data_IF_906450504598
#
_entry.id   IF_906450504598
#
_cell.length_a   1.000
_cell.length_b   1.000
_cell.length_c   1.000
_cell.angle_alpha   90.00
_cell.angle_beta   90.00
_cell.angle_gamma   90.00
#
_symmetry.space_group_name_H-M   'P 1'
#
loop_
_entity.id
_entity.type
_entity.pdbx_description
1 polymer ?
#
# COMPACT_ATOMS: atom_id res chain seq x y z
N UNK A 1 61.27 41.90 31.00
CA UNK A 1 61.43 40.67 30.82
C UNK A 1 60.46 39.92 29.90
N UNK A 2 60.90 39.40 28.88
CA UNK A 2 59.93 38.57 28.17
C UNK A 2 59.75 37.75 29.02
N UNK A 3 58.35 37.20 29.39
CA UNK A 3 57.87 36.22 29.95
C UNK A 3 57.72 35.05 29.09
N UNK A 4 58.83 34.11 28.91
CA UNK A 4 58.33 33.13 27.70
C UNK A 4 57.37 32.01 28.22
N UNK A 5 56.94 31.68 29.29
CA UNK A 5 56.28 30.62 30.13
C UNK A 5 54.77 30.63 29.32
N UNK A 6 54.67 32.76 29.78
CA UNK A 6 53.57 32.76 29.26
C UNK A 6 53.07 32.73 27.53
N UNK A 7 54.28 32.99 26.95
CA UNK A 7 53.76 32.74 25.41
C UNK A 7 54.27 31.21 24.90
N UNK A 8 54.58 30.14 25.68
CA UNK A 8 54.10 28.96 25.25
C UNK A 8 53.11 28.80 25.99
N UNK A 9 52.36 28.99 27.22
CA UNK A 9 50.59 28.88 27.18
C UNK A 9 49.84 29.38 25.92
N UNK A 10 50.46 30.25 25.29
CA UNK A 10 49.36 31.08 24.70
C UNK A 10 49.52 30.18 23.64
N UNK A 11 50.47 30.19 22.91
CA UNK A 11 51.17 28.88 21.68
C UNK A 11 49.97 27.36 21.66
N UNK A 12 50.43 26.72 23.08
CA UNK A 12 49.66 25.26 23.02
C UNK A 12 48.28 25.71 23.37
N UNK A 13 47.55 26.44 24.35
CA UNK A 13 46.41 26.66 23.44
C UNK A 13 46.10 27.30 22.08
N UNK A 14 46.12 27.52 21.64
CA UNK A 14 46.02 28.37 19.92
C UNK A 14 46.22 26.79 19.59
N UNK A 15 47.22 25.81 19.18
CA UNK A 15 47.44 25.16 18.73
C UNK A 15 46.49 23.50 19.49
N UNK A 16 46.19 23.98 20.41
CA UNK A 16 45.48 22.90 21.01
C UNK A 16 43.74 23.34 20.85
N UNK A 17 43.73 24.71 20.28
CA UNK A 17 42.02 24.86 19.60
C UNK A 17 41.93 24.03 18.41
N UNK A 18 43.48 24.85 17.50
CA UNK A 18 42.89 24.59 15.98
C UNK A 18 43.18 23.50 15.91
N UNK A 19 43.75 22.24 16.50
CA UNK A 19 43.96 20.64 16.47
C UNK A 19 42.33 20.44 16.95
N UNK A 20 41.58 20.57 18.23
CA UNK A 20 40.20 20.62 18.34
C UNK A 20 39.53 20.64 16.89
N UNK A 21 39.82 22.03 16.94
CA UNK A 21 38.28 22.66 15.54
C UNK A 21 39.09 21.28 14.27
N UNK A 22 40.19 21.02 14.31
CA UNK A 22 40.94 20.26 13.04
C UNK A 22 40.35 18.85 13.26
N UNK A 23 39.99 18.46 14.41
CA UNK A 23 39.17 16.94 14.43
C UNK A 23 37.88 16.67 14.31
N UNK A 24 37.31 18.23 15.27
CA UNK A 24 35.85 18.24 15.15
C UNK A 24 35.32 18.25 13.51
N UNK A 25 35.77 19.08 12.63
CA UNK A 25 36.06 19.24 11.15
C UNK A 25 35.77 17.70 10.43
N UNK A 26 37.31 16.97 10.63
CA UNK A 26 37.01 15.71 10.47
C UNK A 26 36.51 14.28 10.38
N UNK A 27 35.53 14.52 11.72
CA UNK A 27 34.56 13.89 12.10
C UNK A 27 33.27 14.59 11.82
N UNK A 28 33.12 15.54 11.46
CA UNK A 28 32.53 15.76 10.49
C UNK A 28 31.95 15.67 9.62
N UNK A 29 33.24 15.69 8.63
CA UNK A 29 33.12 15.03 7.27
C UNK A 29 32.82 13.68 7.14
N UNK A 30 33.59 12.70 8.18
CA UNK A 30 33.35 11.43 8.18
C UNK A 30 32.04 10.99 8.08
N UNK A 31 30.99 11.45 9.63
CA UNK A 31 29.89 11.57 9.22
C UNK A 31 28.77 11.96 7.88
N UNK A 32 29.36 12.48 7.26
CA UNK A 32 28.52 12.82 6.17
C UNK A 32 29.04 12.55 5.03
N UNK A 33 30.03 11.65 4.92
CA UNK A 33 30.83 10.64 4.06
C UNK A 33 30.36 9.81 4.20
N UNK A 34 30.14 9.06 5.87
CA UNK A 34 28.97 7.83 5.81
C UNK A 34 27.98 7.92 5.34
N UNK A 35 27.11 9.50 5.80
CA UNK A 35 25.48 9.37 5.27
C UNK A 35 25.51 9.39 3.85
N UNK A 36 26.41 10.21 3.32
CA UNK A 36 26.14 10.39 1.94
C UNK A 36 26.55 8.73 1.10
N UNK A 37 26.87 7.80 1.62
CA UNK A 37 27.50 6.41 0.57
C UNK A 37 26.03 5.54 0.97
N UNK A 38 25.71 5.66 2.71
CA UNK A 38 23.78 5.40 2.61
C UNK A 38 23.30 5.21 2.02
N UNK A 39 23.10 6.68 1.44
CA UNK A 39 21.97 7.89 1.09
C UNK A 39 22.35 7.16 -1.10
N UNK A 40 23.40 7.08 -1.23
CA UNK A 40 23.64 6.50 -2.31
C UNK A 40 23.38 5.28 -2.84
N UNK A 41 23.56 4.41 -1.75
CA UNK A 41 23.38 2.68 -1.75
C UNK A 41 22.08 2.71 -2.12
N UNK A 42 21.07 3.39 -1.05
CA UNK A 42 19.39 3.32 -0.93
C UNK A 42 18.87 3.85 -2.30
N UNK A 43 19.32 4.32 -2.82
CA UNK A 43 19.25 5.12 -4.07
C UNK A 43 18.96 4.10 -5.36
N UNK A 44 20.59 3.50 -5.22
CA UNK A 44 20.77 2.52 -6.16
C UNK A 44 20.23 1.22 -6.25
N UNK A 45 19.48 1.18 -5.10
CA UNK A 45 19.54 -0.06 -4.73
C UNK A 45 17.63 -0.29 -5.07
N UNK A 46 17.25 1.18 -4.95
CA UNK A 46 15.46 1.44 -5.24
C UNK A 46 15.20 1.62 -6.86
N UNK A 47 16.69 2.04 -7.31
CA UNK A 47 16.67 2.21 -9.29
C UNK A 47 16.44 0.61 -9.27
N UNK A 48 17.33 -0.09 -8.73
CA UNK A 48 17.60 -1.67 -9.57
C UNK A 48 16.54 -2.68 -9.41
N UNK A 49 15.86 -2.22 -8.56
CA UNK A 49 14.45 -3.27 -7.60
C UNK A 49 13.32 -2.39 -8.72
N UNK A 50 13.34 -1.19 -9.12
CA UNK A 50 12.51 -0.11 -10.10
C UNK A 50 12.57 -0.91 -11.05
N UNK A 51 13.74 -1.17 -11.62
CA UNK A 51 14.02 -1.76 -13.16
C UNK A 51 13.60 -2.99 -13.34
N UNK A 52 14.13 -4.14 -11.88
CA UNK A 52 13.62 -4.78 -11.98
C UNK A 52 11.94 -5.78 -12.29
N UNK A 53 11.18 -3.80 -11.39
CA UNK A 53 9.62 -4.14 -11.22
C UNK A 53 9.11 -3.70 -12.94
N UNK A 54 10.12 -3.00 -13.60
CA UNK A 54 9.49 -2.95 -14.87
C UNK A 54 9.60 -4.02 -16.07
N UNK A 55 10.90 -4.30 -16.02
CA UNK A 55 11.04 -5.43 -16.44
C UNK A 55 9.78 -6.86 -16.62
N UNK A 56 9.79 -7.61 -15.08
CA UNK A 56 8.92 -7.92 -14.70
C UNK A 56 7.38 -8.19 -14.98
N UNK A 57 6.97 -6.76 -15.34
CA UNK A 57 5.36 -6.11 -15.08
C UNK A 57 5.46 -5.97 -16.74
N UNK A 58 6.18 -5.70 -17.57
CA UNK A 58 6.41 -4.93 -18.82
C UNK A 58 5.00 -5.51 -19.49
N UNK A 59 4.13 -6.92 -19.61
CA UNK A 59 3.20 -7.13 -19.94
C UNK A 59 2.51 -6.31 -19.19
N UNK A 60 1.85 -6.43 -18.28
CA UNK A 60 0.92 -5.38 -17.49
C UNK A 60 0.84 -3.61 -17.65
N UNK A 61 2.49 -3.44 -17.71
CA UNK A 61 2.35 -2.07 -18.07
C UNK A 61 1.76 -1.66 -19.54
N UNK A 62 1.84 -2.62 -20.35
CA UNK A 62 1.31 -2.60 -21.92
C UNK A 62 0.20 -2.89 -21.97
N UNK A 63 -0.24 -3.72 -20.86
CA UNK A 63 -1.65 -3.80 -21.13
C UNK A 63 -2.65 -2.53 -21.04
N UNK A 64 -3.88 -1.82 -21.90
CA UNK A 64 -4.58 -1.16 -22.04
C UNK A 64 -5.69 -1.52 -21.56
N UNK A 65 -6.00 -2.89 -21.34
CA UNK A 65 -7.80 -2.89 -20.76
C UNK A 65 -7.51 -4.45 -20.22
N UNK A 66 -7.88 -4.45 -18.92
CA UNK A 66 -8.22 -4.80 -18.15
C UNK A 66 -9.12 -5.97 -18.36
N UNK A 67 -9.41 -7.02 -18.78
CA UNK A 67 -10.58 -7.53 -19.05
C UNK A 67 -10.35 -9.30 -18.73
N UNK A 68 -9.40 -9.47 -17.88
CA UNK A 68 -9.31 -10.42 -17.36
C UNK A 68 -9.04 -10.26 -15.41
N UNK A 69 -9.58 -10.98 -14.61
CA UNK A 69 -10.27 -10.77 -12.93
C UNK A 69 -9.03 -11.52 -12.74
N UNK A 70 -8.15 -12.48 -13.16
CA UNK A 70 -7.22 -13.25 -12.45
C UNK A 70 -6.07 -12.40 -11.40
N UNK A 71 -5.79 -12.39 -10.08
CA UNK A 71 -5.27 -11.67 -8.94
C UNK A 71 -4.52 -12.21 -9.11
N UNK A 72 -3.84 -13.60 -9.32
CA UNK A 72 -2.40 -14.42 -8.98
C UNK A 72 -1.56 -13.74 -10.25
N UNK A 73 -1.66 -12.92 -11.23
CA UNK A 73 -1.20 -12.81 -12.29
C UNK A 73 -0.64 -11.21 -12.11
N UNK A 74 -0.65 -10.52 -10.72
CA UNK A 74 -0.40 -9.14 -10.32
C UNK A 74 -0.03 -9.25 -8.94
N UNK A 75 0.17 -9.92 -8.26
CA UNK A 75 0.94 -10.78 -7.06
C UNK A 75 1.71 -10.30 -6.86
N UNK A 76 2.78 -11.03 -7.70
CA UNK A 76 4.56 -11.09 -7.88
C UNK A 76 5.03 -9.40 -7.85
N UNK A 77 4.18 -8.67 -9.45
CA UNK A 77 4.38 -7.33 -9.62
C UNK A 77 4.04 -6.70 -8.34
N UNK A 78 2.89 -6.36 -7.86
CA UNK A 78 2.47 -5.91 -6.47
C UNK A 78 3.50 -5.85 -5.11
N UNK A 79 4.09 -7.40 -5.02
CA UNK A 79 4.73 -7.65 -3.64
C UNK A 79 6.43 -7.03 -3.73
N UNK A 80 6.56 -6.93 -5.56
CA UNK A 80 8.33 -6.24 -5.70
C UNK A 80 8.15 -4.43 -5.37
N UNK A 81 6.97 -3.90 -5.32
CA UNK A 81 6.54 -2.39 -5.54
C UNK A 81 6.64 -2.10 -3.74
N UNK A 82 5.38 -3.31 -2.97
CA UNK A 82 5.09 -3.10 -1.52
C UNK A 82 7.10 -3.02 -0.76
N UNK A 83 7.40 -4.21 -1.68
CA UNK A 83 8.95 -4.27 -0.69
C UNK A 83 10.30 -3.70 -0.83
N UNK A 84 9.45 -2.36 -1.93
CA UNK A 84 10.96 -1.96 -2.15
C UNK A 84 11.81 -0.79 -1.20
N UNK A 85 12.95 -0.50 -1.33
CA UNK A 85 13.98 -0.28 -0.07
C UNK A 85 13.64 0.54 0.92
N UNK A 86 12.81 1.29 -0.01
CA UNK A 86 11.87 2.53 1.13
C UNK A 86 10.01 2.27 0.29
N UNK A 87 10.19 1.57 0.64
CA UNK A 87 8.63 0.68 0.09
C UNK A 87 8.01 0.82 1.37
N UNK A 88 6.03 0.51 0.69
CA UNK A 88 4.99 0.12 1.66
C UNK A 88 5.72 -0.44 3.37
N UNK A 89 6.15 -1.63 2.46
CA UNK A 89 6.23 -2.32 3.82
C UNK A 89 7.58 -1.88 4.58
N UNK A 90 8.74 -1.28 4.21
CA UNK A 90 9.90 -0.57 4.93
C UNK A 90 9.52 0.64 5.42
N UNK A 91 8.51 1.18 5.53
CA UNK A 91 8.39 2.61 5.41
C UNK A 91 7.96 3.45 7.28
N UNK A 92 7.97 2.06 7.98
CA UNK A 92 7.82 2.49 9.22
C UNK A 92 8.76 1.89 9.53
N UNK A 93 9.83 1.08 9.39
CA UNK A 93 10.99 0.58 9.94
C UNK A 93 11.95 1.27 10.57
N UNK A 94 12.79 1.72 11.77
CA UNK A 94 13.69 2.90 12.09
C UNK A 94 14.35 3.20 11.10
N UNK A 95 14.45 4.26 10.56
CA UNK A 95 15.33 4.80 9.54
C UNK A 95 17.13 4.61 10.08
N UNK A 96 17.84 3.93 9.79
CA UNK A 96 19.63 3.61 9.89
C UNK A 96 19.57 4.83 10.32
N UNK A 97 20.64 5.33 11.18
CA UNK A 97 21.15 6.91 11.95
C UNK A 97 21.86 7.27 10.83
N UNK A 98 22.47 6.51 10.16
CA UNK A 98 23.86 6.63 8.98
C UNK A 98 22.87 7.51 7.95
N UNK A 99 22.02 7.30 7.43
CA UNK A 99 20.77 7.80 6.51
C UNK A 99 20.04 9.25 6.92
N UNK A 100 20.42 9.39 8.27
CA UNK A 100 19.35 10.84 8.79
C UNK A 100 20.50 11.89 9.03
N UNK A 101 21.88 12.07 8.72
CA UNK A 101 23.01 13.50 8.89
C UNK A 101 22.40 14.30 7.95
N UNK A 102 21.00 15.51 7.94
CA UNK A 102 20.97 15.68 6.84
C UNK A 102 20.54 15.73 5.80
N UNK A 103 21.35 14.61 5.40
CA UNK A 103 21.11 14.63 3.89
C UNK A 103 20.38 13.27 3.49
N UNK A 104 19.48 12.77 4.35
CA UNK A 104 18.26 11.96 4.29
C UNK A 104 17.11 12.22 2.92
N UNK A 105 17.81 10.91 2.06
CA UNK A 105 16.56 10.51 0.84
C UNK A 105 15.39 10.09 0.68
N UNK A 106 15.43 9.05 2.04
CA UNK A 106 14.41 8.26 2.72
C UNK A 106 13.40 8.71 2.04
N UNK A 107 13.01 9.88 2.40
CA UNK A 107 11.17 10.42 2.69
C UNK A 107 11.02 10.76 1.69
N UNK A 108 12.11 11.58 0.60
CA UNK A 108 11.67 11.05 -0.63
C UNK A 108 11.32 10.07 -1.63
N UNK A 109 12.26 8.71 -1.56
CA UNK A 109 12.41 7.91 -2.09
C UNK A 109 10.45 6.83 -1.23
N UNK A 110 10.63 6.96 0.10
CA UNK A 110 9.35 6.40 0.55
C UNK A 110 8.21 7.04 0.03
N UNK A 111 7.90 8.41 -0.27
CA UNK A 111 6.67 8.84 -1.03
C UNK A 111 6.81 8.86 -2.32
N UNK A 112 8.03 8.34 -3.16
CA UNK A 112 7.62 7.98 -4.37
C UNK A 112 7.35 6.73 -4.64
N UNK A 113 7.68 6.13 -4.02
CA UNK A 113 7.64 4.48 -4.28
C UNK A 113 6.36 3.99 -3.24
N UNK A 114 5.59 5.06 -2.48
CA UNK A 114 3.97 4.57 -2.06
C UNK A 114 3.34 5.09 -3.10
N UNK A 115 3.54 6.47 -3.81
CA UNK A 115 2.86 6.49 -5.17
C UNK A 115 2.65 5.60 -5.94
N UNK A 116 3.60 5.05 -6.18
CA UNK A 116 4.10 4.13 -7.53
C UNK A 116 3.30 2.61 -6.44
N UNK A 117 3.65 2.48 -5.71
CA UNK A 117 2.52 0.91 -5.50
C UNK A 117 1.19 1.08 -5.75
N UNK A 118 0.80 2.74 -4.77
CA UNK A 118 -0.78 2.83 -4.75
C UNK A 118 -1.06 2.95 -6.69
N UNK A 119 -0.34 3.92 -7.57
CA UNK A 119 -0.86 3.23 -8.86
C UNK A 119 -0.88 2.28 -9.89
N UNK A 120 0.05 0.86 -9.17
CA UNK A 120 -0.16 -0.33 -9.73
C UNK A 120 -1.32 -0.90 -9.06
N UNK A 121 -1.48 -0.97 -7.54
CA UNK A 121 -3.01 -0.96 -6.79
C UNK A 121 -4.30 -0.75 -7.69
N UNK A 122 -4.63 1.18 -7.96
CA UNK A 122 -5.24 1.08 -8.29
C UNK A 122 -5.24 0.80 -10.02
N UNK A 123 -4.48 0.61 -10.50
CA UNK A 123 -4.36 -0.11 -12.09
C UNK A 123 -4.56 -1.41 -12.39
N UNK A 124 -4.13 -2.20 -11.81
CA UNK A 124 -4.16 -3.56 -11.72
C UNK A 124 -4.98 -4.79 -10.50
N UNK A 125 -5.04 -3.89 -9.99
CA UNK A 125 -5.63 -4.83 -8.68
C UNK A 125 -7.12 -4.26 -8.60
N UNK A 126 -7.44 -2.98 -8.22
CA UNK A 126 -8.69 -2.22 -7.80
C UNK A 126 -9.54 -2.89 -9.07
N UNK A 127 -9.16 -2.08 -10.57
CA UNK A 127 -10.07 -2.47 -11.76
C UNK A 127 -10.00 -4.15 -12.11
N UNK A 128 -9.35 -5.19 -10.86
CA UNK A 128 -9.95 -6.71 -11.64
C UNK A 128 -10.95 -6.97 -10.59
N UNK A 129 -10.65 -6.13 -9.08
CA UNK A 129 -11.85 -6.80 -8.02
C UNK A 129 -13.33 -5.69 -8.31
N UNK A 130 -13.02 -4.56 -8.98
CA UNK A 130 -14.89 -3.95 -9.58
C UNK A 130 -15.07 -4.89 -10.67
N UNK A 131 -14.40 -5.26 -11.54
CA UNK A 131 -14.98 -6.07 -12.40
C UNK A 131 -15.58 -7.88 -12.13
N UNK A 132 -14.65 -8.03 -10.86
CA UNK A 132 -15.35 -9.38 -10.25
C UNK A 132 -16.35 -9.10 -9.43
N UNK A 133 -16.57 -8.08 -9.14
CA UNK A 133 -17.97 -7.28 -8.08
C UNK A 133 -19.24 -7.24 -9.12
N UNK A 134 -19.04 -6.82 -10.43
CA UNK A 134 -19.63 -6.19 -11.19
C UNK A 134 -20.38 -7.87 -11.47
N UNK A 135 -19.36 -8.72 -12.18
CA UNK A 135 -20.00 -9.97 -12.80
C UNK A 135 -21.01 -10.86 -11.73
N UNK A 136 -19.96 -10.94 -10.23
CA UNK A 136 -20.94 -11.39 -9.25
C UNK A 136 -22.60 -10.56 -9.00
N UNK A 137 -22.63 -9.51 -9.63
CA UNK A 137 -23.88 -8.44 -9.36
C UNK A 137 -24.56 -8.84 -10.53
N UNK A 138 -24.44 -9.34 -11.70
CA UNK A 138 -25.08 -9.64 -12.74
C UNK A 138 -25.32 -10.90 -12.65
N UNK A 139 -24.58 -11.79 -12.06
CA UNK A 139 -24.93 -13.01 -11.56
C UNK A 139 -25.93 -13.09 -10.41
N UNK A 140 -26.19 -12.52 -9.37
CA UNK A 140 -26.90 -12.59 -8.41
C UNK A 140 -28.38 -11.61 -8.81
N UNK A 141 -28.51 -10.80 -10.01
CA UNK A 141 -29.39 -9.96 -10.09
C UNK A 141 -30.70 -10.36 -10.07
N UNK A 142 -30.91 -11.95 -10.11
CA UNK A 142 -32.50 -12.36 -10.06
C UNK A 142 -32.55 -12.56 -8.42
N UNK A 143 -32.05 -12.37 -7.63
CA UNK A 143 -31.85 -12.29 -6.09
C UNK A 143 -31.48 -11.12 -5.00
N UNK A 144 -32.27 -10.58 -5.12
CA UNK A 144 -32.22 -9.15 -4.06
C UNK A 144 -31.79 -9.49 -2.96
N UNK A 145 -32.24 -9.98 -2.00
CA UNK A 145 -31.35 -10.95 -1.20
C UNK A 145 -29.49 -10.85 -1.30
N UNK A 146 -29.16 -11.61 -1.83
CA UNK A 146 -27.58 -11.98 -2.05
C UNK A 146 -26.93 -11.03 -2.64
N UNK A 147 -27.97 -10.02 -3.75
CA UNK A 147 -27.31 -8.83 -4.42
C UNK A 147 -27.31 -7.60 -3.50
N UNK A 148 -27.63 -7.71 -2.45
CA UNK A 148 -26.97 -6.40 -1.37
C UNK A 148 -26.18 -5.90 -1.18
N UNK A 149 -24.95 -7.17 -0.66
CA UNK A 149 -23.85 -6.89 -0.60
C UNK A 149 -22.90 -6.59 -1.41
N UNK A 150 -22.87 -7.89 -2.78
CA UNK A 150 -21.90 -7.78 -3.34
C UNK A 150 -21.90 -5.85 -4.77
N UNK A 151 -23.31 -5.74 -4.34
CA UNK A 151 -23.65 -3.60 -4.62
C UNK A 151 -22.87 -3.25 -3.61
N UNK A 152 -22.87 -3.36 -2.70
CA UNK A 152 -22.41 -2.78 -1.17
C UNK A 152 -20.99 -2.62 -1.33
N UNK A 153 -20.51 -3.43 -1.62
CA UNK A 153 -18.42 -3.93 -1.48
C UNK A 153 -18.13 -3.14 -3.02
N UNK A 154 -19.46 -3.34 -4.19
CA UNK A 154 -18.78 -2.56 -5.47
C UNK A 154 -18.76 -1.29 -5.01
N UNK A 155 -19.53 -0.66 -4.49
CA UNK A 155 -19.80 1.10 -4.41
C UNK A 155 -18.51 1.33 -3.60
N UNK A 156 -18.25 0.58 -1.94
CA UNK A 156 -17.16 0.82 -1.53
C UNK A 156 -15.71 0.78 -1.91
N UNK A 157 -15.89 -0.19 -2.60
CA UNK A 157 -14.45 0.16 -3.62
C UNK A 157 -14.37 0.93 -4.70
N UNK A 158 -15.70 1.64 -5.44
CA UNK A 158 -15.46 2.79 -6.09
C UNK A 158 -15.28 3.96 -5.46
N UNK A 159 -14.97 4.18 -4.30
CA UNK A 159 -15.56 5.03 -3.40
C UNK A 159 -17.37 5.86 -3.71
N UNK A 160 -17.99 5.73 -3.99
CA UNK A 160 -19.46 5.92 -4.04
C UNK A 160 -20.17 5.64 -2.87
N UNK A 161 -19.93 4.84 -2.37
CA UNK A 161 -20.74 4.60 -0.87
C UNK A 161 -20.61 5.49 0.18
N UNK A 162 -21.58 5.80 0.68
CA UNK A 162 -21.35 7.17 1.51
C UNK A 162 -20.47 6.73 3.31
N UNK A 163 -20.38 5.73 3.38
CA UNK A 163 -19.27 5.66 4.13
C UNK A 163 -18.74 3.97 3.83
N UNK A 164 -17.32 4.18 3.71
CA UNK A 164 -16.84 3.21 3.52
C UNK A 164 -16.12 2.31 4.98
N UNK A 165 -16.14 0.93 4.41
CA UNK A 165 -16.00 -0.07 6.30
C UNK A 165 -14.93 -0.80 5.56
N UNK A 166 -13.73 -0.94 5.96
CA UNK A 166 -12.90 -1.69 5.48
C UNK A 166 -12.38 -3.40 5.45
N UNK A 167 -12.54 -3.51 7.25
CA UNK A 167 -12.73 -4.39 6.97
C UNK A 167 -13.81 -5.18 6.64
N UNK A 168 -15.11 -4.93 6.58
CA UNK A 168 -16.71 -5.55 5.46
C UNK A 168 -15.99 -5.93 4.23
N UNK A 169 -15.07 -4.92 3.42
CA UNK A 169 -14.27 -5.22 2.34
C UNK A 169 -13.41 -6.26 2.15
N UNK A 170 -12.68 -6.39 2.93
CA UNK A 170 -11.29 -7.29 3.45
C UNK A 170 -12.21 -8.60 3.93
N UNK A 171 -13.22 -8.71 4.55
CA UNK A 171 -13.98 -10.03 5.03
C UNK A 171 -15.01 -10.87 3.60
N UNK A 172 -15.52 -9.57 2.62
CA UNK A 172 -15.95 -10.23 1.93
C UNK A 172 -14.72 -11.06 0.32
N UNK A 173 -14.17 -10.04 0.07
CA UNK A 173 -12.89 -10.53 -0.38
C UNK A 173 -12.31 -12.13 0.07
N UNK A 174 -11.98 -12.03 1.45
CA UNK A 174 -11.23 -13.26 1.87
C UNK A 174 -12.38 -14.32 1.59
N UNK A 175 -13.74 -14.13 2.16
CA UNK A 175 -14.61 -15.48 1.56
C UNK A 175 -14.66 -15.61 0.50
N UNK A 176 -14.88 -14.65 -0.43
CA UNK A 176 -15.18 -15.03 -2.25
C UNK A 176 -14.35 -15.55 -2.66
N UNK A 177 -12.59 -15.22 -2.22
CA UNK A 177 -11.39 -16.20 -2.57
C UNK A 177 -11.14 -17.45 -2.44
N UNK A 178 -11.68 -17.65 -0.93
CA UNK A 178 -11.62 -18.85 -0.01
C UNK A 178 -12.64 -19.97 -0.64
N UNK A 179 -13.82 -19.37 -1.02
CA UNK A 179 -15.26 -20.22 -1.61
C UNK A 179 -14.87 -20.15 -2.68
N UNK A 180 -14.74 -19.29 -4.06
CA UNK A 180 -14.95 -19.21 -5.00
C UNK A 180 -14.27 -19.15 -5.83
N UNK A 181 -12.96 -18.66 -5.87
CA UNK A 181 -12.07 -18.06 -7.00
C UNK A 181 -10.94 -18.80 -7.05
N UNK A 182 -10.22 -19.02 -5.52
CA UNK A 182 -9.19 -19.71 -4.72
C UNK A 182 -8.80 -20.83 -4.21
N UNK A 183 -9.99 -21.63 -4.37
CA UNK A 183 -10.28 -22.65 -3.37
C UNK A 183 -9.33 -23.89 -2.71
N UNK A 184 -9.31 -24.67 -1.62
CA UNK A 184 -7.91 -25.26 -1.21
C UNK A 184 -7.01 -24.63 -0.63
N UNK A 185 -6.06 -25.43 0.07
CA UNK A 185 -4.92 -25.22 0.64
C UNK A 185 -3.80 -24.38 0.10
N UNK A 186 -3.49 -25.27 -1.24
CA UNK A 186 -2.27 -25.07 -2.00
C UNK A 186 -2.64 -23.44 -2.61
N UNK A 187 -3.61 -22.80 -2.23
CA UNK A 187 -3.79 -21.35 -2.41
C UNK A 187 -4.31 -20.76 -1.19
N UNK A 188 -3.72 -20.85 0.09
CA UNK A 188 -3.73 -20.37 0.96
C UNK A 188 -2.52 -19.28 1.37
N UNK A 189 -1.47 -19.29 0.67
CA UNK A 189 -0.24 -18.80 0.40
C UNK A 189 -0.95 -17.33 -0.31
N UNK A 190 -1.55 -17.17 -1.43
CA UNK A 190 -2.05 -16.50 -2.46
C UNK A 190 -2.85 -15.56 -2.01
N UNK A 191 -4.39 -16.09 -0.89
CA UNK A 191 -4.59 -15.64 -0.54
C UNK A 191 -4.29 -14.49 0.41
N UNK A 192 -3.43 -15.05 1.04
CA UNK A 192 -2.74 -14.08 2.57
C UNK A 192 -2.10 -12.55 1.92
N UNK A 193 -1.39 -12.95 0.23
CA UNK A 193 -0.52 -11.98 -0.66
C UNK A 193 -1.79 -11.22 -0.98
N UNK A 194 -2.61 -11.60 -1.52
CA UNK A 194 -3.94 -10.65 -2.03
C UNK A 194 -3.96 -10.09 -0.51
N UNK A 195 -4.86 -10.33 0.20
CA UNK A 195 -5.23 -9.65 1.26
C UNK A 195 -4.58 -8.32 1.81
N UNK A 196 -2.98 -8.49 1.77
CA UNK A 196 -2.00 -7.56 2.41
C UNK A 196 -1.96 -6.50 1.13
N UNK A 197 -2.28 -6.68 -0.15
CA UNK A 197 -2.33 -5.92 -0.84
C UNK A 197 -3.81 -5.00 -1.25
N UNK A 198 -4.61 -5.68 -0.88
CA UNK A 198 -6.14 -5.19 -0.56
C UNK A 198 -5.92 -4.27 0.41
N UNK A 199 -5.40 -4.80 1.77
CA UNK A 199 -5.06 -4.10 3.01
C UNK A 199 -4.30 -2.54 2.80
N UNK A 200 -3.34 -2.53 2.11
CA UNK A 200 -2.47 -1.99 1.61
C UNK A 200 -3.17 -0.21 0.59
N UNK A 201 -4.03 -1.38 -0.27
CA UNK A 201 -4.80 -0.16 -1.08
C UNK A 201 -5.80 0.65 -0.38
N UNK A 202 -6.37 0.05 -0.06
CA UNK A 202 -7.47 0.44 1.11
C UNK A 202 -6.93 1.31 2.24
N UNK A 203 -5.97 1.34 2.74
CA UNK A 203 -5.10 2.45 3.38
C UNK A 203 -4.62 3.56 3.31
N UNK A 204 -4.54 3.66 1.71
CA UNK A 204 -4.09 4.51 0.91
C UNK A 204 -5.06 5.52 0.13
N UNK A 205 -5.77 5.11 0.19
CA UNK A 205 -7.45 5.52 -0.07
C UNK A 205 -8.04 7.00 0.76
N UNK A 206 -7.26 6.36 1.85
CA UNK A 206 -7.29 7.69 3.05
C UNK A 206 -6.92 9.21 2.64
N UNK A 207 -5.86 9.35 1.39
CA UNK A 207 -5.12 10.36 0.88
C UNK A 207 -5.56 10.43 -0.45
N UNK A 208 -6.47 9.82 -0.95
CA UNK A 208 -7.01 9.88 -2.56
C UNK A 208 -7.93 9.17 -2.71
N UNK A 209 -8.49 9.35 -3.77
CA UNK A 209 -10.56 9.32 -4.12
C UNK A 209 -9.77 8.11 -5.38
N UNK A 210 -10.52 6.49 -5.53
CA UNK A 210 -10.75 5.99 -6.40
C UNK A 210 -10.60 6.28 -7.70
N UNK A 211 -10.01 5.92 -8.64
CA UNK A 211 -9.72 6.61 -10.34
C UNK A 211 -10.80 6.19 -10.99
N UNK A 212 -11.20 5.11 -10.78
CA UNK A 212 -12.06 4.20 -12.01
C UNK A 212 -13.79 4.89 -11.32
N UNK A 213 -14.60 4.65 -13.01
CA UNK A 213 -15.86 5.14 -12.81
C UNK A 213 -16.52 3.50 -12.83
N UNK A 214 -17.57 3.56 -11.74
CA UNK A 214 -18.14 2.63 -11.85
C UNK A 214 -19.33 1.96 -12.37
N UNK A 215 -19.84 1.49 -13.05
CA UNK A 215 -20.74 1.71 -14.42
C UNK A 215 -22.12 1.36 -13.95
N UNK A 216 -22.55 2.67 -14.49
CA UNK A 216 -23.77 3.45 -13.62
C UNK A 216 -25.29 2.36 -14.10
N UNK A 217 -25.17 1.76 -15.61
CA UNK A 217 -25.88 1.09 -15.82
C UNK A 217 -26.41 -0.34 -15.02
N UNK A 218 -25.53 -0.75 -14.29
CA UNK A 218 -25.23 -2.19 -13.79
C UNK A 218 -25.80 -1.46 -12.49
N UNK A 219 -25.71 -0.41 -11.57
CA UNK A 219 -25.51 0.04 -10.29
C UNK A 219 -27.37 0.39 -10.58
N UNK A 220 -27.81 1.23 -11.33
CA UNK A 220 -29.47 1.28 -11.54
C UNK A 220 -29.93 -0.03 -11.74
N UNK A 221 -29.42 -1.07 -12.52
CA UNK A 221 -30.33 -2.22 -12.68
C UNK A 221 -30.53 -2.81 -11.54
N UNK A 222 -29.26 -2.95 -10.41
CA UNK A 222 -29.12 -3.61 -9.21
C UNK A 222 -29.90 -3.22 -8.35
N UNK A 223 -29.57 -1.50 -7.85
CA UNK A 223 -30.70 -0.64 -7.49
C UNK A 223 -32.36 -1.09 -7.50
N UNK A 224 -32.85 -0.87 -8.48
CA UNK A 224 -34.07 -1.61 -9.20
C UNK A 224 -34.37 -2.97 -8.69
N UNK A 225 -33.30 -4.13 -8.68
CA UNK A 225 -33.84 -4.75 -7.90
C UNK A 225 -33.74 -5.05 -6.88
N UNK A 226 -33.35 -4.31 -5.74
CA UNK A 226 -33.35 -4.18 -4.55
C UNK A 226 -34.24 -3.61 -4.04
N UNK A 227 -34.74 -2.57 -4.95
CA UNK A 227 -36.17 -2.03 -4.75
C UNK A 227 -37.47 -3.10 -4.59
N UNK A 228 -37.42 -3.99 -4.89
CA UNK A 228 -38.57 -5.19 -4.82
C UNK A 228 -38.46 -5.85 -3.75
N UNK A 229 -37.51 -5.58 -2.53
CA UNK A 229 -37.30 -5.88 -1.10
C UNK A 229 -38.18 -5.95 -0.61
N UNK A 230 -39.26 -6.74 -0.09
CA UNK A 230 -39.85 -6.16 1.17
C UNK A 230 -38.86 -5.74 2.50
N UNK A 231 -39.50 -5.10 3.83
CA UNK A 231 -38.92 -4.45 4.63
C UNK A 231 -37.72 -5.74 5.72
N UNK A 232 -38.31 -6.66 5.81
CA UNK A 232 -37.94 -7.70 6.33
C UNK A 232 -36.93 -8.63 5.75
N UNK A 233 -37.26 -8.19 4.29
CA UNK A 233 -35.61 -9.40 3.83
C UNK A 233 -34.71 -7.97 3.69
N UNK A 234 -34.93 -6.59 3.47
CA UNK A 234 -34.01 -5.60 3.81
C UNK A 234 -33.14 -5.59 5.21
N UNK A 235 -34.22 -5.72 6.43
CA UNK A 235 -33.53 -5.97 7.74
C UNK A 235 -32.65 -7.33 7.53
N UNK A 236 -33.43 -8.37 7.34
CA UNK A 236 -32.25 -9.39 7.19
C UNK A 236 -31.05 -9.51 6.57
N UNK A 237 -31.28 -8.69 5.55
CA UNK A 237 -29.55 -8.50 4.38
C UNK A 237 -28.65 -7.45 5.40
N UNK A 238 -29.58 -6.68 5.84
CA UNK A 238 -28.15 -5.24 6.92
C UNK A 238 -27.89 -6.32 7.95
N UNK A 239 -28.89 -7.19 8.75
CA UNK A 239 -27.94 -8.21 9.70
C UNK A 239 -26.80 -9.23 8.91
N UNK A 240 -27.24 -9.36 7.72
CA UNK A 240 -26.30 -10.65 7.38
C UNK A 240 -24.78 -9.63 7.49
N UNK A 241 -24.83 -8.68 5.86
CA UNK A 241 -23.85 -7.68 6.06
C UNK A 241 -23.18 -7.20 7.52
N UNK A 242 -23.89 -7.01 8.19
CA UNK A 242 -22.98 -6.14 9.60
C UNK A 242 -22.82 -7.84 10.52
N UNK A 243 -22.76 -9.50 9.97
CA UNK A 243 -22.23 -10.32 10.55
C UNK A 243 -20.66 -10.60 9.63
N UNK A 244 -20.61 -10.31 8.80
CA UNK A 244 -19.21 -10.09 7.70
C UNK A 244 -18.61 -9.34 8.07
N UNK A 245 -18.98 -8.19 9.02
CA UNK A 245 -17.96 -7.41 9.09
C UNK A 245 -17.48 -7.01 10.45
N UNK A 246 -18.43 -8.05 11.66
CA UNK A 246 -17.93 -8.89 13.09
C UNK A 246 -17.17 -9.86 12.69
N UNK A 247 -16.81 -10.92 12.16
CA UNK A 247 -16.20 -11.68 11.82
C UNK A 247 -15.07 -11.39 11.69
N UNK A 248 -14.23 -10.34 11.64
CA UNK A 248 -12.64 -10.11 11.69
C UNK A 248 -12.44 -9.35 12.83
N UNK A 249 -13.36 -8.66 13.82
CA UNK A 249 -13.23 -8.06 15.06
C UNK A 249 -12.68 -9.07 16.04
N UNK A 250 -13.82 -9.70 16.47
CA UNK A 250 -14.16 -11.06 17.26
C UNK A 250 -13.08 -12.50 16.70
N UNK A 251 -11.97 -12.46 18.07
CA UNK A 251 -11.03 -13.64 18.23
C UNK A 251 -9.52 -13.16 17.94
N UNK A 252 -9.48 -11.64 18.39
CA UNK A 252 -7.90 -11.52 18.92
C UNK A 252 -8.01 -11.60 20.15
N UNK A 253 -7.85 -12.95 21.01
CA UNK A 253 -7.41 -13.79 22.51
C UNK A 253 -5.97 -13.91 22.30
#
# INVERSE_FOLDING_TARGET
SFDRAAERRIRLARFGGLAAIALAALAAFGVLGLSFLANRELIASTRQAMAHYRDSADTLLKSTTVTDVDLENVIGSLDQLRNLPAGFENGDQGKPIEETFGLSQRERLLSASKTAYRQALERSFRSRLLVQAERTIQARMADPIALYEPLKIYLMLGGKAPKVDDELIVSWMKQDWEENRYPGENNREGRAQLEKHLRAMLALDDAYDPTFALNHPLVEAAQRSLGRMSLADRASAQIKSAVYAARLQDFSV
#
